data_IF_629569090278
#
_entry.id   IF_629569090278
#
_cell.length_a   1.000
_cell.length_b   1.000
_cell.length_c   1.000
_cell.angle_alpha   90.00
_cell.angle_beta   90.00
_cell.angle_gamma   90.00
#
_symmetry.space_group_name_H-M   'P 1'
#
loop_
_entity.id
_entity.type
_entity.pdbx_description
1 polymer ?
#
# COMPACT_ATOMS: atom_id res chain seq x y z
N UNK A 1 -9.04 4.71 0.72
CA UNK A 1 -8.59 5.46 2.00
C UNK A 1 -8.07 4.30 2.82
N UNK A 2 -9.08 3.29 2.92
CA UNK A 2 -9.01 2.47 4.24
C UNK A 2 -7.30 1.61 4.54
N UNK A 3 -6.84 1.37 3.24
CA UNK A 3 -5.49 0.05 3.20
C UNK A 3 -4.36 1.53 3.36
N UNK A 4 -4.36 2.58 2.64
CA UNK A 4 -2.96 3.67 2.63
C UNK A 4 -3.19 4.10 3.56
N UNK A 5 -3.91 4.40 4.90
CA UNK A 5 -4.01 4.94 5.83
C UNK A 5 -3.70 3.77 7.07
N UNK A 6 -3.52 2.58 6.68
CA UNK A 6 -3.37 1.76 7.49
C UNK A 6 -1.66 1.19 7.02
N UNK A 7 -1.20 1.53 6.57
CA UNK A 7 -0.06 1.01 5.45
C UNK A 7 0.56 2.37 5.92
N UNK A 8 0.11 4.01 5.98
CA UNK A 8 0.98 4.50 6.44
C UNK A 8 1.33 4.81 7.90
N UNK A 9 0.45 4.04 8.88
CA UNK A 9 0.11 3.94 10.23
C UNK A 9 1.19 3.19 10.19
N UNK A 10 1.64 2.36 9.45
CA UNK A 10 3.11 1.47 10.14
C UNK A 10 1.86 -0.04 10.51
N UNK A 11 0.81 -0.07 9.98
CA UNK A 11 -0.08 -1.53 10.48
C UNK A 11 -0.30 -2.36 9.34
N UNK A 12 0.59 -3.34 9.74
CA UNK A 12 0.23 -4.58 8.62
C UNK A 12 -1.69 -4.97 8.20
N UNK A 13 -1.87 -4.92 6.75
CA UNK A 13 -3.03 -5.44 5.86
C UNK A 13 -3.03 -6.69 5.64
N UNK A 14 -4.29 -6.97 6.13
CA UNK A 14 -4.93 -8.30 5.75
C UNK A 14 -6.02 -7.95 4.63
N UNK A 15 -6.04 -7.45 3.24
CA UNK A 15 -7.57 -7.48 2.12
C UNK A 15 -7.30 -8.62 1.24
N UNK A 16 -9.08 -8.40 0.46
CA UNK A 16 -9.07 -9.32 -0.66
C UNK A 16 -8.39 -8.24 -1.46
N UNK A 17 -8.68 -9.31 -2.88
CA UNK A 17 -8.23 -8.97 -4.14
C UNK A 17 -8.72 -7.77 -4.86
N UNK A 18 -10.06 -7.61 -4.64
CA UNK A 18 -10.94 -6.96 -4.29
C UNK A 18 -10.79 -5.55 -3.94
N UNK A 19 -10.29 -5.55 -2.63
CA UNK A 19 -9.83 -4.20 -1.68
C UNK A 19 -8.32 -3.77 -1.91
N UNK A 20 -7.66 -4.17 -2.67
CA UNK A 20 -6.17 -4.02 -2.95
C UNK A 20 -5.98 -3.34 -4.54
N UNK A 21 -7.54 -3.37 -5.57
CA UNK A 21 -7.49 -2.94 -6.54
C UNK A 21 -7.13 -1.73 -6.42
N UNK A 22 -6.43 -1.35 -7.86
CA UNK A 22 -5.76 -0.01 -8.28
C UNK A 22 -4.88 0.75 -7.05
N UNK A 23 -4.25 -0.08 -5.95
CA UNK A 23 -3.20 -0.10 -5.18
C UNK A 23 -1.85 -0.80 -5.84
N UNK A 24 -0.81 -0.17 -5.72
CA UNK A 24 0.63 -0.81 -6.10
C UNK A 24 1.29 -1.48 -4.68
N UNK A 25 0.09 -2.33 -4.43
CA UNK A 25 0.29 -3.27 -3.27
C UNK A 25 0.72 -5.09 -3.69
N UNK A 26 1.57 -5.80 -2.96
CA UNK A 26 1.81 -6.60 -3.42
C UNK A 26 1.74 -7.95 -2.16
N UNK A 27 1.21 -9.14 -2.51
CA UNK A 27 1.26 -9.97 -1.50
C UNK A 27 2.45 -10.50 -1.07
N UNK A 28 2.57 -10.55 0.56
CA UNK A 28 3.72 -11.03 1.07
C UNK A 28 4.53 -9.97 1.04
N UNK A 29 4.98 -8.65 0.58
CA UNK A 29 5.48 -7.53 0.61
C UNK A 29 4.73 -6.66 0.90
N UNK A 30 3.83 -6.09 0.61
CA UNK A 30 3.64 -5.17 1.23
C UNK A 30 1.94 -5.44 2.07
N UNK A 31 1.33 -6.44 1.45
CA UNK A 31 -0.13 -6.95 2.60
C UNK A 31 -0.07 -7.96 2.36
N UNK A 32 -0.86 -8.91 2.95
CA UNK A 32 -1.14 -10.32 3.09
C UNK A 32 -3.04 -10.34 1.75
N UNK A 33 -3.09 -11.22 1.26
CA UNK A 33 -4.16 -11.06 0.40
C UNK A 33 -4.92 -12.57 0.41
N UNK A 34 -6.07 -12.06 0.45
CA UNK A 34 -6.81 -13.32 1.00
C UNK A 34 -8.26 -13.04 0.59
N UNK A 35 -9.15 -13.86 0.06
CA UNK A 35 -9.85 -13.88 -0.40
C UNK A 35 -11.80 -14.38 0.06
N UNK A 36 -11.19 -15.27 1.25
CA UNK A 36 -12.36 -16.24 1.62
C UNK A 36 -11.96 -16.01 3.25
N UNK A 37 -13.13 -16.71 3.80
CA UNK A 37 -12.78 -16.24 5.45
C UNK A 37 -11.81 -16.70 6.14
N UNK A 38 -11.23 -18.40 5.54
CA UNK A 38 -10.68 -19.27 6.08
C UNK A 38 -8.96 -18.85 5.93
N UNK A 39 -8.85 -18.51 4.94
CA UNK A 39 -7.41 -17.77 4.53
C UNK A 39 -7.46 -16.33 5.07
N UNK A 40 -8.43 -15.82 5.22
CA UNK A 40 -8.28 -14.74 6.03
C UNK A 40 -7.96 -14.93 7.58
N UNK A 41 -8.79 -15.68 8.48
CA UNK A 41 -8.11 -16.30 9.43
C UNK A 41 -6.87 -16.41 9.33
N UNK A 42 -6.41 -17.70 8.56
CA UNK A 42 -4.70 -18.05 8.11
C UNK A 42 -3.70 -16.96 8.14
N UNK A 43 -3.98 -15.52 7.25
CA UNK A 43 -3.23 -14.53 7.47
C UNK A 43 -3.34 -14.22 8.85
N UNK A 44 -4.57 -13.51 9.13
CA UNK A 44 -4.31 -12.94 11.00
C UNK A 44 -3.35 -13.67 11.98
N UNK A 45 -4.01 -15.02 11.73
CA UNK A 45 -2.99 -16.37 12.51
C UNK A 45 -1.33 -15.80 12.31
N UNK A 46 -1.03 -15.95 11.04
CA UNK A 46 0.46 -15.57 10.67
C UNK A 46 0.69 -14.57 11.05
N UNK A 47 0.33 -13.15 11.03
CA UNK A 47 1.24 -12.27 11.32
C UNK A 47 0.64 -12.10 12.90
N UNK A 48 0.07 -12.66 13.37
CA UNK A 48 0.32 -12.82 15.30
C UNK A 48 1.43 -13.88 15.64
N UNK A 49 1.69 -14.38 14.61
CA UNK A 49 2.74 -15.71 15.18
C UNK A 49 3.88 -15.20 14.61
N UNK A 50 4.00 -14.99 13.40
CA UNK A 50 5.29 -14.09 12.73
C UNK A 50 5.55 -13.04 12.90
N UNK A 51 6.64 -12.47 13.96
CA UNK A 51 7.02 -11.22 14.17
C UNK A 51 8.10 -10.77 12.90
N UNK A 52 8.44 -11.34 12.41
CA UNK A 52 9.47 -11.04 10.96
C UNK A 52 8.64 -10.58 10.01
N UNK A 53 7.51 -11.41 9.55
CA UNK A 53 6.50 -11.33 8.80
C UNK A 53 5.88 -10.09 8.59
N UNK A 54 5.50 -9.47 10.31
CA UNK A 54 4.75 -8.46 10.48
C UNK A 54 5.75 -6.88 10.17
N UNK A 55 6.85 -7.15 10.96
CA UNK A 55 7.71 -5.89 11.02
C UNK A 55 7.91 -5.88 9.18
N UNK A 56 8.58 -6.47 8.32
CA UNK A 56 8.38 -6.71 6.80
C UNK A 56 7.14 -5.99 6.29
N UNK A 57 5.86 -6.40 6.40
CA UNK A 57 5.07 -5.90 6.00
C UNK A 57 5.10 -4.15 6.27
N UNK A 58 5.26 -4.18 8.10
CA UNK A 58 4.85 -2.64 8.18
C UNK A 58 5.83 -1.93 7.08
N UNK A 59 7.39 -1.70 7.20
CA UNK A 59 8.16 -1.52 6.85
C UNK A 59 8.13 -1.60 5.32
N UNK A 60 7.79 -1.96 5.08
CA UNK A 60 7.59 -2.17 3.21
C UNK A 60 6.02 -1.17 2.66
N UNK A 61 4.95 -1.79 3.36
CA UNK A 61 4.49 -0.95 3.07
C UNK A 61 4.13 0.42 3.65
N UNK A 62 4.48 0.86 4.78
CA UNK A 62 4.86 2.39 4.84
C UNK A 62 5.86 2.91 3.85
N UNK A 63 7.18 2.13 3.43
CA UNK A 63 7.31 2.81 2.57
C UNK A 63 6.96 3.16 0.97
N UNK A 64 6.35 2.30 0.44
CA UNK A 64 5.51 2.31 -0.30
C UNK A 64 4.76 3.69 -0.66
N UNK A 65 3.83 4.08 0.62
CA UNK A 65 3.26 5.59 0.69
C UNK A 65 4.46 6.33 1.00
N UNK A 66 5.25 6.58 1.44
CA UNK A 66 6.44 7.78 1.59
C UNK A 66 6.42 7.95 0.08
N UNK A 67 6.91 6.77 -1.05
CA UNK A 67 7.07 6.94 -2.22
C UNK A 67 6.45 7.34 -3.04
N UNK A 68 5.13 7.21 -2.54
CA UNK A 68 4.15 6.81 -4.25
C UNK A 68 2.90 7.37 -3.85
N UNK A 69 2.32 7.54 -2.48
CA UNK A 69 1.65 8.02 -1.91
C UNK A 69 1.11 9.30 -1.09
N UNK A 70 2.14 9.67 -0.65
CA UNK A 70 2.70 10.96 0.00
C UNK A 70 1.82 11.92 -0.21
N UNK A 71 1.48 13.79 0.18
CA UNK A 71 0.58 14.63 -0.58
C UNK A 71 2.30 15.29 -1.33
N UNK A 72 3.20 14.91 -0.51
CA UNK A 72 5.02 15.40 -1.92
C UNK A 72 5.00 14.64 -3.29
N UNK A 73 4.54 13.33 -2.73
CA UNK A 73 5.10 12.54 -4.18
C UNK A 73 3.74 12.74 -5.01
N UNK A 74 2.65 12.75 -5.03
CA UNK A 74 1.66 13.09 -5.77
C UNK A 74 1.54 14.49 -6.17
N UNK A 75 1.51 15.21 -5.26
CA UNK A 75 1.97 17.29 -5.79
C UNK A 75 3.14 17.39 -6.55
N UNK A 76 4.03 16.69 -6.70
CA UNK A 76 5.24 16.85 -7.44
C UNK A 76 4.95 15.84 -8.49
N UNK A 77 4.03 15.05 -8.81
CA UNK A 77 3.68 14.35 -10.39
C UNK A 77 2.83 15.12 -10.95
N UNK A 78 2.07 15.67 -9.91
CA UNK A 78 0.74 16.39 -10.77
C UNK A 78 1.36 17.84 -11.35
N UNK A 79 2.48 18.55 -10.50
CA UNK A 79 3.03 19.51 -11.08
C UNK A 79 4.11 19.13 -12.17
N UNK A 80 4.52 18.08 -12.55
CA UNK A 80 5.19 17.88 -13.63
C UNK A 80 4.28 17.69 -14.80
N UNK A 81 3.26 17.32 -14.90
CA UNK A 81 1.84 16.84 -15.52
C UNK A 81 1.98 18.49 -16.34
N UNK A 82 1.10 19.31 -15.31
CA UNK A 82 1.04 20.89 -15.51
C UNK A 82 1.83 21.46 -16.48
N UNK A 83 2.97 21.60 -15.84
CA UNK A 83 4.44 21.94 -16.64
C UNK A 83 5.00 21.25 -18.00
N UNK A 84 4.36 20.45 -18.34
CA UNK A 84 4.30 19.81 -19.51
C UNK A 84 3.41 20.06 -20.31
N UNK A 85 2.38 20.26 -20.22
CA UNK A 85 1.11 20.61 -20.59
C UNK A 85 0.94 22.38 -20.78
N UNK A 86 1.70 23.10 -19.59
CA UNK A 86 1.86 24.43 -20.26
C UNK A 86 3.15 24.68 -21.37
N UNK A 87 4.04 24.21 -21.58
CA UNK A 87 5.18 23.76 -22.86
C UNK A 87 4.49 23.63 -23.55
N UNK A 88 3.56 22.88 -23.77
CA UNK A 88 3.10 22.11 -25.11
C UNK A 88 2.46 22.87 -25.68
N UNK A 89 1.53 24.09 -25.10
CA UNK A 89 0.93 25.08 -25.64
C UNK A 89 1.46 26.22 -26.21
N UNK A 90 2.85 26.73 -25.54
CA UNK A 90 3.63 27.48 -26.33
C UNK A 90 4.37 26.66 -27.71
#
# INVERSE_FOLDING_TARGET
FKILEALASGVPVVATRLAAEGIDVEHEKHVLVADNPESIISCIQQLAKDRKLYEKLEKNGRKLIELKYSWDAIGNDLRNVYEKTFNHHR
#
